data_IF_778346253364
#
_entry.id   IF_778346253364
#
_cell.length_a   1.000
_cell.length_b   1.000
_cell.length_c   1.000
_cell.angle_alpha   90.00
_cell.angle_beta   90.00
_cell.angle_gamma   90.00
#
_symmetry.space_group_name_H-M   'P 1'
#
loop_
_entity.id
_entity.type
_entity.pdbx_description
1 polymer ?
#
# COMPACT_ATOMS: atom_id res chain seq x y z
N UNK A 1 -9.71 0.77 -3.05
CA UNK A 1 -9.89 0.32 -1.89
C UNK A 1 -11.50 -0.34 -2.48
N UNK A 2 -12.48 -0.33 -2.81
CA UNK A 2 -13.31 -0.94 -3.24
C UNK A 2 -13.22 -1.91 -4.45
N UNK A 3 -12.13 -1.71 -5.45
CA UNK A 3 -12.09 -2.54 -6.60
C UNK A 3 -11.46 -3.30 -6.21
N UNK A 4 -10.39 -3.38 -5.58
CA UNK A 4 -9.78 -4.25 -4.72
C UNK A 4 -10.70 -5.14 -4.36
N UNK A 5 -11.34 -5.07 -3.26
CA UNK A 5 -11.93 -6.09 -2.56
C UNK A 5 -13.06 -6.79 -3.87
N UNK A 6 -13.62 -5.75 -4.65
CA UNK A 6 -14.27 -6.64 -5.95
C UNK A 6 -13.66 -7.95 -6.54
N UNK A 7 -12.26 -7.34 -7.01
CA UNK A 7 -11.00 -8.30 -7.58
C UNK A 7 -10.98 -9.56 -6.68
N UNK A 8 -10.38 -9.03 -5.65
CA UNK A 8 -10.32 -10.24 -4.66
C UNK A 8 -11.49 -11.47 -4.60
N UNK A 9 -12.64 -10.82 -5.10
CA UNK A 9 -13.74 -12.01 -4.77
C UNK A 9 -14.06 -12.32 -5.78
N UNK A 10 -14.12 -12.04 -7.10
CA UNK A 10 -13.82 -12.44 -8.34
C UNK A 10 -12.58 -13.63 -8.52
N UNK A 11 -11.55 -12.86 -7.71
CA UNK A 11 -10.39 -14.25 -8.18
C UNK A 11 -10.85 -15.20 -6.95
N UNK A 12 -11.16 -15.48 -5.70
CA UNK A 12 -11.80 -16.65 -5.35
C UNK A 12 -13.12 -17.40 -6.19
N UNK A 13 -14.28 -16.54 -6.42
CA UNK A 13 -14.76 -17.16 -7.39
C UNK A 13 -13.80 -18.17 -8.81
N UNK A 14 -13.56 -17.70 -9.50
CA UNK A 14 -12.62 -18.17 -10.54
C UNK A 14 -11.52 -19.21 -10.26
N UNK A 15 -11.02 -18.61 -9.21
CA UNK A 15 -9.58 -20.47 -7.98
C UNK A 15 -10.70 -21.09 -7.95
N UNK A 16 -11.97 -21.08 -7.42
CA UNK A 16 -12.82 -22.10 -6.88
C UNK A 16 -13.32 -23.18 -7.87
N UNK A 17 -13.58 -22.29 -9.21
CA UNK A 17 -14.26 -23.25 -10.38
C UNK A 17 -12.95 -23.56 -10.63
N UNK A 18 -11.76 -23.54 -10.67
CA UNK A 18 -10.92 -24.16 -11.32
C UNK A 18 -10.41 -23.89 -12.98
N UNK A 19 -11.07 -22.87 -12.75
CA UNK A 19 -10.94 -21.58 -14.51
C UNK A 19 -9.37 -20.56 -14.24
N UNK A 20 -8.48 -21.06 -13.41
CA UNK A 20 -7.50 -20.19 -13.40
C UNK A 20 -6.05 -21.45 -13.39
N UNK A 21 -5.16 -21.18 -14.21
CA UNK A 21 -3.56 -21.76 -13.67
C UNK A 21 -3.20 -21.66 -12.91
N UNK A 22 -2.36 -22.60 -11.95
CA UNK A 22 -1.43 -22.32 -11.14
C UNK A 22 -0.38 -20.93 -11.55
N UNK A 23 -0.13 -20.83 -12.41
CA UNK A 23 1.15 -19.25 -13.15
C UNK A 23 -0.22 -18.41 -12.86
N UNK A 24 -0.73 -18.38 -13.28
CA UNK A 24 -1.91 -17.36 -13.79
C UNK A 24 -2.77 -16.81 -12.26
N UNK A 25 -2.46 -17.77 -11.37
CA UNK A 25 -3.05 -17.67 -9.65
C UNK A 25 -1.86 -16.77 -9.29
N UNK A 26 -0.80 -17.06 -9.25
CA UNK A 26 0.14 -16.16 -8.53
C UNK A 26 0.53 -14.94 -8.68
N UNK A 27 0.23 -14.79 -10.75
CA UNK A 27 0.17 -13.51 -10.91
C UNK A 27 -0.77 -12.67 -10.95
N UNK A 28 -1.84 -13.18 -10.50
CA UNK A 28 -3.03 -12.39 -9.83
C UNK A 28 -3.36 -12.10 -8.83
N UNK A 29 -2.69 -12.83 -7.64
CA UNK A 29 -2.53 -12.70 -6.37
C UNK A 29 -1.19 -11.51 -6.35
N UNK A 30 -0.60 -11.50 -7.04
CA UNK A 30 0.54 -10.71 -7.32
C UNK A 30 -0.08 -8.98 -7.29
N UNK A 31 -0.79 -8.79 -8.43
CA UNK A 31 -1.90 -7.90 -9.08
C UNK A 31 -2.45 -7.26 -7.89
N UNK A 32 -3.18 -7.98 -7.20
CA UNK A 32 -4.10 -7.33 -6.60
C UNK A 32 -3.27 -7.09 -4.80
N UNK A 33 -2.31 -7.49 -4.57
CA UNK A 33 -1.68 -7.52 -3.31
C UNK A 33 -0.86 -5.85 -3.56
N UNK A 34 -0.21 -5.75 -5.21
CA UNK A 34 0.44 -4.27 -5.49
C UNK A 34 -0.33 -3.20 -5.12
N UNK A 35 -1.86 -4.00 -5.47
CA UNK A 35 -2.90 -2.43 -5.66
C UNK A 35 -3.27 -2.39 -4.13
N UNK A 36 -3.22 -3.30 -3.24
CA UNK A 36 -3.72 -3.07 -2.02
C UNK A 36 -2.81 -2.42 -1.33
N UNK A 37 -1.55 -2.41 -1.71
CA UNK A 37 -0.14 -2.02 -1.35
C UNK A 37 -0.66 -0.32 -1.11
N UNK A 38 -0.23 -0.20 -2.68
CA UNK A 38 -0.63 1.50 -3.35
C UNK A 38 -1.96 2.07 -2.37
N UNK A 39 -2.81 1.50 -1.69
CA UNK A 39 -4.17 1.96 -1.92
C UNK A 39 -3.48 1.72 0.03
N UNK A 40 -3.33 1.50 0.68
CA UNK A 40 -2.67 1.44 1.99
C UNK A 40 -1.92 2.83 2.31
N UNK A 41 -0.49 2.73 1.25
CA UNK A 41 0.52 3.76 1.73
C UNK A 41 -0.64 5.34 1.35
N UNK A 42 -1.43 5.22 0.37
CA UNK A 42 -2.36 6.62 -0.09
C UNK A 42 -3.16 6.82 1.42
N UNK A 43 -3.72 6.24 1.90
CA UNK A 43 -4.49 5.70 3.01
C UNK A 43 -3.74 6.56 4.80
N UNK A 44 -2.59 5.83 4.30
CA UNK A 44 -1.55 6.67 5.55
C UNK A 44 -1.26 7.39 5.34
N UNK A 45 -1.18 8.27 4.10
CA UNK A 45 -0.58 9.39 3.63
C UNK A 45 -1.39 10.78 3.76
N UNK A 46 -3.00 10.17 3.37
CA UNK A 46 -3.92 11.17 3.55
C UNK A 46 -4.44 11.39 5.25
N UNK A 47 -4.27 10.04 6.04
CA UNK A 47 -4.48 10.50 7.60
C UNK A 47 -2.99 11.00 8.16
N UNK A 48 -1.65 11.18 7.89
CA UNK A 48 -0.98 11.63 7.96
C UNK A 48 -1.07 13.32 7.77
N UNK A 49 -1.66 13.46 6.53
CA UNK A 49 -2.09 15.22 6.49
C UNK A 49 -3.20 15.55 7.53
N UNK A 50 -4.02 14.64 8.33
CA UNK A 50 -5.01 14.75 8.90
C UNK A 50 -4.08 15.17 10.40
N UNK A 51 -3.15 14.65 11.02
CA UNK A 51 -2.54 14.24 11.76
C UNK A 51 -3.07 13.24 12.17
N UNK A 52 -3.46 11.87 12.14
CA UNK A 52 -4.29 11.07 12.32
C UNK A 52 -5.30 11.30 13.78
N UNK A 53 -6.21 12.20 13.84
CA UNK A 53 -7.11 12.33 14.90
C UNK A 53 -7.61 11.31 15.86
N UNK A 54 -7.86 9.95 15.14
CA UNK A 54 -7.87 9.01 15.93
C UNK A 54 -7.01 7.72 16.27
N UNK A 55 -5.50 8.72 16.50
CA UNK A 55 -4.60 7.62 16.71
C UNK A 55 -4.51 8.12 18.13
N UNK A 56 -4.31 7.08 19.12
CA UNK A 56 -3.83 7.33 20.53
C UNK A 56 -2.09 8.33 20.75
N UNK A 57 -2.33 9.74 21.10
CA UNK A 57 -1.15 10.30 21.36
C UNK A 57 0.32 10.26 21.07
N UNK A 58 0.60 9.08 21.80
CA UNK A 58 1.70 8.51 21.93
C UNK A 58 2.48 7.93 20.19
N UNK A 59 1.12 7.08 20.07
CA UNK A 59 1.89 6.28 18.86
C UNK A 59 1.87 7.30 17.52
N UNK A 60 0.74 8.20 17.39
CA UNK A 60 0.26 9.30 16.30
C UNK A 60 1.97 9.71 16.58
N UNK A 61 2.56 10.61 17.71
CA UNK A 61 3.49 11.80 17.24
C UNK A 61 4.93 10.61 16.87
N UNK A 62 4.91 9.38 17.59
CA UNK A 62 6.00 8.43 16.86
C UNK A 62 5.55 8.24 15.60
N UNK A 63 4.97 8.00 15.10
CA UNK A 63 4.33 7.38 13.59
C UNK A 63 4.61 8.93 12.55
N UNK A 64 4.52 10.20 13.15
CA UNK A 64 4.86 11.11 12.81
C UNK A 64 6.17 11.39 12.17
N UNK A 65 6.51 11.23 13.30
CA UNK A 65 8.46 10.96 13.22
C UNK A 65 9.15 9.95 11.92
N UNK A 66 8.73 8.98 12.59
CA UNK A 66 8.95 7.84 11.15
C UNK A 66 8.69 8.09 10.06
N UNK A 67 7.52 8.81 9.34
CA UNK A 67 6.86 9.52 8.33
C UNK A 67 8.02 10.56 8.02
N UNK A 68 8.04 11.57 8.71
CA UNK A 68 9.27 12.89 8.59
C UNK A 68 10.42 12.05 8.25
N UNK A 69 10.78 11.33 8.79
CA UNK A 69 12.41 10.63 8.17
C UNK A 69 12.33 9.98 7.51
N UNK A 70 11.15 8.82 6.77
CA UNK A 70 11.38 8.00 5.66
C UNK A 70 11.06 9.13 4.79
N UNK A 71 10.11 10.08 4.37
CA UNK A 71 10.17 11.28 3.02
C UNK A 71 11.67 12.16 3.38
N UNK A 72 11.83 12.15 4.36
CA UNK A 72 13.69 12.93 3.97
C UNK A 72 14.62 12.29 3.78
N UNK A 73 14.69 10.99 4.12
CA UNK A 73 15.12 9.58 3.25
C UNK A 73 15.30 8.89 2.00
N UNK A 74 14.10 9.76 1.40
CA UNK A 74 13.45 9.35 -0.27
C UNK A 74 13.48 10.10 -0.88
N UNK A 75 13.84 11.83 -0.17
CA UNK A 75 14.03 13.26 -0.50
C UNK A 75 15.63 13.27 -1.10
N UNK A 76 16.34 12.64 -0.04
CA UNK A 76 17.84 12.61 -0.03
C UNK A 76 18.25 11.15 -1.34
N UNK A 77 17.51 10.82 -1.16
CA UNK A 77 18.14 9.32 -2.27
C UNK A 77 17.68 9.56 -3.83
N UNK A 78 16.57 10.63 -4.47
CA UNK A 78 16.19 11.02 -5.62
C UNK A 78 17.02 11.97 -6.12
N UNK A 79 18.21 13.34 -4.81
CA UNK A 79 18.66 13.87 -5.02
C UNK A 79 19.90 13.48 -5.58
N UNK A 80 20.47 12.21 -5.43
CA UNK A 80 21.93 11.85 -5.60
C UNK A 80 21.44 10.54 -7.18
N UNK A 81 20.08 10.71 -7.41
CA UNK A 81 20.07 9.63 -8.67
C UNK A 81 19.86 10.67 -9.91
N UNK A 82 19.49 11.90 -9.73
CA UNK A 82 19.43 13.04 -10.77
C UNK A 82 20.95 13.67 -10.93
N UNK A 83 21.97 13.74 -10.45
CA UNK A 83 23.60 13.71 -10.01
C UNK A 83 24.41 13.24 -10.46
N UNK A 84 24.12 11.75 -11.36
CA UNK A 84 24.77 11.23 -12.08
C UNK A 84 24.27 11.04 -13.45
#
# INVERSE_FOLDING_TARGET
>A
YEQVIKASHCFNLLDARGAISVTERQRYILRVRTLARSIAQSYVAARAKLGFPMAEPHLRDEVLAQLKAQVEAEAKAQNTEESK
#
